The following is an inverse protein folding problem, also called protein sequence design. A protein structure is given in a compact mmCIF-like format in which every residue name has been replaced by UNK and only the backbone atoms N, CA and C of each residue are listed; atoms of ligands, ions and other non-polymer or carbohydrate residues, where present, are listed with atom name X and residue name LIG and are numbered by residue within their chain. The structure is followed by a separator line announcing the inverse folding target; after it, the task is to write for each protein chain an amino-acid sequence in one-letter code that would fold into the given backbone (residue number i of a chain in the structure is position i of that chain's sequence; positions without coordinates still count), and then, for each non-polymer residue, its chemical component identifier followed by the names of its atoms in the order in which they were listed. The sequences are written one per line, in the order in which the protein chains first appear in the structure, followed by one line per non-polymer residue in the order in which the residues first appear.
data_IF_534771320320
#
_entry.id   IF_534771320320
#
_cell.length_a   1.000
_cell.length_b   1.000
_cell.length_c   1.000
_cell.angle_alpha   90.00
_cell.angle_beta   90.00
_cell.angle_gamma   90.00
#
_symmetry.space_group_name_H-M   'P 1'
#
loop_
_entity.id
_entity.type
_entity.pdbx_description
1 polymer ?
#
# COMPACT_ATOMS: atom_id res chain seq x y z
N UNK A 1 24.72 -1.81 14.54
CA UNK A 1 23.07 -1.85 13.77
C UNK A 1 23.20 -2.61 12.29
N UNK A 2 22.31 -3.27 12.21
CA UNK A 2 22.63 -3.83 10.95
C UNK A 2 22.27 -3.05 9.57
N UNK A 3 22.93 -3.22 8.57
CA UNK A 3 23.13 -2.58 7.54
C UNK A 3 21.75 -2.43 7.02
N UNK A 4 21.96 -0.98 6.61
CA UNK A 4 20.11 -0.41 5.93
C UNK A 4 20.16 -0.71 4.09
N UNK A 5 19.53 -1.68 3.65
CA UNK A 5 20.15 -1.50 2.37
C UNK A 5 18.45 -0.85 1.88
N UNK A 6 17.94 -0.74 2.27
CA UNK A 6 16.75 0.11 1.81
C UNK A 6 17.14 1.69 2.03
N UNK A 7 17.82 2.20 2.72
CA UNK A 7 17.75 3.38 3.24
C UNK A 7 16.24 4.36 3.32
N UNK A 8 15.28 3.53 3.91
CA UNK A 8 13.89 4.24 3.95
C UNK A 8 13.87 5.34 4.89
N UNK A 9 13.35 5.99 5.12
CA UNK A 9 12.96 7.43 5.80
C UNK A 9 12.27 6.55 7.28
N UNK A 10 12.71 7.18 8.76
CA UNK A 10 11.95 5.88 9.46
C UNK A 10 10.22 6.57 9.59
N UNK A 11 10.25 7.88 8.76
CA UNK A 11 8.38 8.07 8.36
C UNK A 11 8.61 8.73 7.32
N UNK A 12 6.81 8.46 6.53
CA UNK A 12 6.73 9.35 5.47
C UNK A 12 5.39 9.39 5.73
N UNK A 13 5.41 10.94 5.97
CA UNK A 13 3.34 11.24 6.14
C UNK A 13 3.02 12.06 4.42
N UNK A 14 1.48 11.87 4.28
CA UNK A 14 1.16 12.83 3.02
C UNK A 14 -0.06 13.71 4.02
N UNK A 15 0.22 14.79 3.06
CA UNK A 15 -0.65 15.62 3.59
C UNK A 15 -1.10 16.39 2.48
N UNK A 16 -2.89 15.43 2.27
CA UNK A 16 -3.93 15.77 1.05
C UNK A 16 -4.34 16.70 1.11
N UNK A 17 -4.59 17.43 0.09
CA UNK A 17 -5.44 18.45 0.23
C UNK A 17 -6.85 17.91 -0.05
N UNK A 18 -7.11 17.08 -0.87
CA UNK A 18 -8.52 17.11 -1.36
C UNK A 18 -8.57 15.51 -1.26
N UNK A 19 -9.90 14.91 0.00
CA UNK A 19 -9.65 13.84 -0.05
C UNK A 19 -11.53 13.06 -0.81
N UNK A 20 -11.42 11.54 -0.89
CA UNK A 20 -12.35 10.98 -1.48
C UNK A 20 -13.18 10.18 -0.36
N UNK A 21 -14.03 10.33 0.33
CA UNK A 21 -14.64 9.83 1.24
C UNK A 21 -15.52 8.66 0.58
N UNK A 22 -15.52 7.08 0.57
CA UNK A 22 -16.75 6.79 0.14
C UNK A 22 -17.03 6.10 1.75
N UNK A 23 -18.20 6.16 1.61
CA UNK A 23 -19.32 5.50 2.61
C UNK A 23 -20.01 4.14 2.20
N UNK A 24 -19.94 2.83 2.03
CA UNK A 24 -20.20 2.01 1.77
C UNK A 24 -21.47 1.39 2.47
N UNK A 25 -21.59 1.78 4.01
CA UNK A 25 -23.40 1.71 4.42
C UNK A 25 -24.48 2.57 3.59
N UNK A 26 -23.73 4.40 3.63
CA UNK A 26 -25.00 4.99 3.25
C UNK A 26 -24.74 5.21 1.42
N UNK A 27 -23.98 4.73 0.80
CA UNK A 27 -23.97 4.36 -1.01
C UNK A 27 -23.47 5.74 -1.25
N UNK A 28 -22.66 6.35 -0.64
CA UNK A 28 -22.44 8.16 -0.72
C UNK A 28 -20.77 8.39 -0.89
N UNK A 29 -20.31 9.61 -1.68
CA UNK A 29 -19.00 9.81 -2.03
C UNK A 29 -19.39 11.44 -1.30
N UNK A 30 -18.15 11.55 -0.40
CA UNK A 30 -18.07 12.80 -0.18
C UNK A 30 -16.48 13.58 -0.57
N UNK A 31 -16.65 14.35 -1.08
CA UNK A 31 -15.38 15.30 -2.08
C UNK A 31 -15.15 16.47 -0.55
N UNK A 32 -13.82 15.85 -0.26
CA UNK A 32 -13.23 17.43 1.06
C UNK A 32 -12.18 17.83 0.44
N UNK A 33 -12.63 19.05 0.51
CA UNK A 33 -11.23 20.12 0.43
C UNK A 33 -10.51 20.69 1.47
N UNK A 34 -9.14 20.67 1.77
CA UNK A 34 -8.55 21.84 2.80
C UNK A 34 -8.33 23.06 2.08
N UNK A 35 -8.62 24.00 2.98
CA UNK A 35 -8.34 25.46 2.56
C UNK A 35 -7.01 26.00 3.32
N UNK A 36 -6.16 26.29 3.01
CA UNK A 36 -4.88 27.37 3.39
C UNK A 36 -5.82 28.79 3.79
N UNK A 37 -5.62 29.39 5.28
CA UNK A 37 -6.32 30.21 5.99
C UNK A 37 -5.57 31.62 5.72
N UNK A 38 -4.12 30.87 5.20
CA UNK A 38 -3.09 31.74 5.18
C UNK A 38 -2.68 33.02 4.24
N UNK A 39 -3.83 32.88 2.99
CA UNK A 39 -3.84 32.86 1.52
C UNK A 39 -4.93 33.97 1.63
N UNK A 40 -5.35 34.55 0.54
CA UNK A 40 -6.07 35.40 -0.09
C UNK A 40 -7.81 34.49 0.16
N UNK A 41 -8.46 34.04 1.03
CA UNK A 41 -9.62 33.33 1.78
C UNK A 41 -10.17 33.06 0.77
N UNK A 42 -11.07 34.55 0.06
CA UNK A 42 -12.17 34.39 -1.05
C UNK A 42 -11.32 33.75 -2.56
N UNK A 43 -10.26 33.53 -2.93
CA UNK A 43 -9.31 33.14 -3.99
C UNK A 43 -9.13 31.43 -3.68
N UNK A 44 -9.10 31.00 -2.25
CA UNK A 44 -8.90 29.94 -2.26
C UNK A 44 -9.73 29.26 -1.70
N UNK A 45 -11.14 29.56 -1.42
CA UNK A 45 -12.28 28.98 -1.66
C UNK A 45 -13.07 28.63 -2.72
N UNK A 46 -12.90 29.38 -3.51
CA UNK A 46 -13.20 28.92 -4.91
C UNK A 46 -12.59 28.24 -5.73
N UNK A 47 -11.06 28.37 -5.38
CA UNK A 47 -10.23 27.51 -5.96
C UNK A 47 -10.79 25.88 -5.33
N UNK A 48 -10.80 25.73 -4.10
CA UNK A 48 -11.40 24.45 -3.60
C UNK A 48 -13.42 23.90 -4.12
N UNK A 49 -13.61 25.09 -4.30
CA UNK A 49 -15.15 24.84 -4.92
C UNK A 49 -14.70 23.98 -6.31
N UNK A 50 -14.12 24.80 -7.22
CA UNK A 50 -13.36 24.09 -8.36
C UNK A 50 -12.95 22.98 -8.99
N UNK A 51 -12.28 22.62 -7.67
CA UNK A 51 -11.66 21.48 -7.88
C UNK A 51 -12.97 19.80 -7.23
N UNK A 52 -13.52 20.76 -6.52
CA UNK A 52 -14.67 19.82 -6.07
C UNK A 52 -15.82 19.31 -7.21
N UNK A 53 -16.41 20.86 -8.11
CA UNK A 53 -16.77 20.67 -9.01
C UNK A 53 -16.30 19.36 -10.31
N UNK A 54 -15.16 19.66 -10.44
CA UNK A 54 -13.88 18.73 -11.24
C UNK A 54 -14.30 17.09 -11.41
N UNK A 55 -13.72 16.83 -9.81
CA UNK A 55 -13.98 15.71 -9.83
C UNK A 55 -15.12 15.27 -9.25
N UNK A 56 -16.54 15.59 -8.90
CA UNK A 56 -17.99 15.23 -9.40
C UNK A 56 -18.08 15.24 -10.70
N UNK A 57 -17.34 15.67 -11.45
CA UNK A 57 -17.88 15.76 -12.94
C UNK A 57 -16.97 14.64 -13.32
N UNK A 58 -15.94 14.42 -13.16
CA UNK A 58 -15.03 13.06 -13.24
C UNK A 58 -15.43 12.04 -13.10
N UNK A 59 -16.17 12.06 -11.60
CA UNK A 59 -17.05 10.42 -11.06
C UNK A 59 -17.88 10.19 -11.66
N UNK A 60 -18.87 11.34 -12.49
CA UNK A 60 -19.93 11.05 -12.85
C UNK A 60 -19.73 10.23 -14.28
N UNK A 61 -18.27 10.69 -14.97
CA UNK A 61 -17.86 9.81 -16.48
C UNK A 61 -18.09 8.42 -16.52
N UNK A 62 -18.18 7.68 -17.44
CA UNK A 62 -18.25 6.37 -17.57
C UNK A 62 -16.62 5.96 -17.38
N UNK A 63 -16.36 4.58 -16.46
CA UNK A 63 -15.19 4.13 -16.39
C UNK A 63 -14.99 3.50 -17.27
N UNK A 64 -13.88 4.56 -18.66
CA UNK A 64 -12.96 3.51 -19.26
C UNK A 64 -12.30 2.89 -18.91
N UNK A 65 -12.33 1.44 -18.88
CA UNK A 65 -11.25 0.49 -18.28
C UNK A 65 -10.40 -0.29 -19.50
N UNK A 66 -9.38 0.33 -19.22
CA UNK A 66 -8.06 -0.40 -20.15
C UNK A 66 -8.63 -2.13 -20.30
N UNK A 67 -9.46 -2.51 -21.23
CA UNK A 67 -9.19 -4.19 -21.19
C UNK A 67 -8.29 -4.89 -21.64
N UNK A 68 -7.13 -3.86 -21.58
CA UNK A 68 -5.65 -4.87 -21.89
C UNK A 68 -5.23 -5.06 -20.79
N UNK A 69 -5.43 -4.72 -19.11
CA UNK A 69 -5.00 -5.44 -17.76
C UNK A 69 -4.94 -6.87 -17.74
N UNK A 70 -5.94 -7.37 -18.25
CA UNK A 70 -5.93 -8.71 -18.49
C UNK A 70 -5.44 -9.75 -19.67
N UNK A 71 -5.16 -9.02 -20.28
CA UNK A 71 -4.18 -9.79 -21.67
C UNK A 71 -3.00 -10.09 -21.39
N UNK A 72 -2.72 -10.44 -20.43
CA UNK A 72 -1.20 -10.80 -19.56
C UNK A 72 -1.64 -12.11 -19.73
N UNK A 73 -2.42 -12.50 -20.82
CA UNK A 73 -2.85 -14.04 -21.02
C UNK A 73 -1.67 -14.94 -21.38
N UNK A 74 -1.14 -15.46 -20.80
CA UNK A 74 0.38 -16.67 -20.98
C UNK A 74 1.29 -16.41 -21.47
N UNK A 75 1.54 -15.21 -20.57
CA UNK A 75 3.23 -15.00 -20.63
C UNK A 75 3.62 -16.22 -19.68
N UNK A 76 4.35 -17.49 -20.42
CA UNK A 76 5.05 -18.67 -19.66
C UNK A 76 5.04 -18.05 -18.27
N UNK A 77 4.76 -18.78 -17.15
CA UNK A 77 5.28 -18.51 -16.09
C UNK A 77 6.43 -18.92 -15.32
N UNK A 78 6.94 -17.73 -15.25
CA UNK A 78 8.34 -17.11 -15.13
C UNK A 78 8.82 -18.36 -13.68
N UNK A 79 10.16 -18.72 -14.09
CA UNK A 79 10.62 -19.24 -12.78
C UNK A 79 11.80 -18.64 -12.39
N UNK A 80 11.33 -17.44 -12.37
CA UNK A 80 12.04 -16.09 -11.57
C UNK A 80 11.90 -16.60 -10.01
N UNK A 81 13.47 -16.70 -9.39
CA UNK A 81 13.85 -16.96 -8.77
C UNK A 81 13.64 -15.89 -7.45
N UNK A 82 12.97 -15.88 -6.61
CA UNK A 82 13.09 -15.24 -5.32
C UNK A 82 14.39 -15.47 -4.89
N UNK A 83 14.30 -13.68 -4.27
CA UNK A 83 15.65 -13.40 -3.25
C UNK A 83 15.23 -13.47 -1.83
N UNK A 84 16.07 -14.22 -1.27
CA UNK A 84 15.84 -13.99 0.07
C UNK A 84 17.07 -14.04 1.02
N UNK A 85 16.53 -13.20 1.99
CA UNK A 85 17.90 -12.70 2.56
C UNK A 85 18.53 -13.71 3.66
N UNK A 86 17.81 -14.73 4.36
CA UNK A 86 18.71 -15.92 4.62
C UNK A 86 17.86 -17.21 4.04
N UNK A 87 18.60 -18.22 3.83
CA UNK A 87 18.66 -19.67 3.26
C UNK A 87 17.83 -20.14 4.57
N UNK A 88 17.12 -21.28 3.98
CA UNK A 88 15.76 -21.99 5.24
C UNK A 88 16.69 -22.46 6.39
N UNK A 89 17.88 -22.97 5.92
CA UNK A 89 18.67 -23.74 7.15
C UNK A 89 18.72 -22.21 8.31
N UNK A 90 19.65 -21.25 7.88
CA UNK A 90 19.71 -20.08 8.64
C UNK A 90 18.63 -19.25 9.21
N UNK A 91 17.12 -19.81 9.15
CA UNK A 91 16.02 -19.41 9.96
C UNK A 91 15.74 -20.01 10.88
N UNK A 92 15.92 -21.69 10.49
CA UNK A 92 15.70 -22.35 11.95
C UNK A 92 16.90 -22.25 12.83
N UNK A 93 17.79 -22.31 12.63
CA UNK A 93 19.25 -21.92 13.59
C UNK A 93 18.84 -20.95 14.28
N UNK A 94 18.27 -19.17 13.80
CA UNK A 94 17.68 -18.12 14.28
C UNK A 94 16.17 -18.08 15.15
N UNK A 95 15.59 -19.24 15.06
CA UNK A 95 14.53 -19.41 16.24
C UNK A 95 14.90 -20.07 17.20
N UNK A 96 16.09 -21.41 16.91
CA UNK A 96 16.27 -21.99 18.05
C UNK A 96 17.05 -21.48 18.84
N UNK A 97 17.89 -20.09 18.34
CA UNK A 97 18.43 -18.86 19.46
C UNK A 97 17.71 -18.94 20.32
N UNK A 98 16.33 -17.97 19.63
CA UNK A 98 15.27 -17.29 20.13
C UNK A 98 14.54 -18.38 21.43
N UNK A 99 14.26 -19.25 20.78
CA UNK A 99 13.49 -20.57 22.28
C UNK A 99 15.01 -20.78 23.40
N UNK A 100 15.52 -20.68 22.88
CA UNK A 100 17.04 -20.63 23.59
C UNK A 100 16.78 -19.15 24.87
N UNK A 101 16.27 -18.25 24.30
CA UNK A 101 16.68 -16.83 25.15
C UNK A 101 15.18 -16.92 25.66
N UNK A 102 13.92 -17.49 25.06
CA UNK A 102 12.86 -17.85 25.70
C UNK A 102 13.17 -18.45 27.22
N UNK A 103 13.59 -19.72 27.31
CA UNK A 103 13.71 -20.70 28.44
C UNK A 103 14.82 -19.86 29.25
N UNK A 104 16.12 -19.16 29.04
CA UNK A 104 16.81 -17.96 29.43
C UNK A 104 16.09 -17.27 30.68
N UNK A 105 14.66 -16.84 30.18
CA UNK A 105 13.92 -16.05 30.88
C UNK A 105 14.40 -14.46 30.09
N UNK A 106 15.10 -14.23 29.32
CA UNK A 106 15.75 -12.99 28.19
C UNK A 106 14.44 -12.32 27.91
N UNK A 107 13.42 -12.90 27.19
CA UNK A 107 12.45 -12.42 26.72
C UNK A 107 11.00 -13.48 26.66
N UNK A 108 10.17 -12.97 26.73
CA UNK A 108 8.88 -13.90 26.28
C UNK A 108 8.24 -14.39 25.10
N UNK A 109 8.58 -13.44 24.44
CA UNK A 109 8.32 -13.98 22.73
C UNK A 109 8.99 -13.10 21.47
N UNK A 110 9.50 -13.55 20.52
CA UNK A 110 10.52 -12.88 19.66
C UNK A 110 9.50 -12.91 18.52
N UNK A 111 8.95 -11.75 17.46
CA UNK A 111 8.50 -11.40 16.50
C UNK A 111 9.58 -11.89 15.06
N UNK A 112 10.04 -13.02 15.25
CA UNK A 112 11.45 -13.05 13.70
C UNK A 112 10.77 -12.94 12.24
N UNK A 113 11.15 -12.48 11.24
CA UNK A 113 10.76 -12.07 10.09
C UNK A 113 12.35 -12.09 9.05
N UNK A 114 11.80 -12.12 7.73
CA UNK A 114 12.84 -12.29 6.83
C UNK A 114 12.06 -11.64 5.32
N UNK A 115 12.73 -10.95 4.26
CA UNK A 115 12.60 -10.35 3.50
C UNK A 115 12.47 -11.56 2.13
N UNK A 116 11.50 -11.50 1.50
CA UNK A 116 11.06 -11.93 0.00
C UNK A 116 10.97 -10.94 -0.86
N UNK A 117 11.61 -11.05 -1.72
CA UNK A 117 12.27 -10.22 -3.18
C UNK A 117 11.92 -11.01 -4.51
N UNK A 118 11.32 -10.41 -5.58
CA UNK A 118 11.12 -10.86 -6.80
C UNK A 118 10.75 -9.89 -7.88
N UNK A 119 12.00 -10.23 -8.74
CA UNK A 119 11.26 -8.65 -9.94
C UNK A 119 10.15 -9.00 -10.43
N UNK A 120 9.16 -7.97 -10.38
CA UNK A 120 7.86 -7.72 -11.22
C UNK A 120 7.84 -7.12 -12.26
N UNK A 121 7.08 -6.81 -13.57
CA UNK A 121 6.63 -6.33 -14.59
C UNK A 121 5.35 -5.16 -14.17
N UNK A 122 4.83 -6.29 -13.51
CA UNK A 122 3.39 -6.19 -13.28
C UNK A 122 3.12 -4.83 -12.35
N UNK A 123 2.26 -3.72 -12.92
CA UNK A 123 1.84 -2.57 -12.07
C UNK A 123 1.63 -2.82 -10.72
N UNK A 124 2.05 -1.92 -9.92
CA UNK A 124 1.64 -2.21 -8.37
C UNK A 124 -0.11 -2.12 -7.73
N UNK A 125 -0.71 -1.66 -8.61
CA UNK A 125 -2.14 -1.49 -8.29
C UNK A 125 -2.95 -2.42 -8.79
N UNK A 126 -2.40 -3.19 -10.11
CA UNK A 126 -2.73 -4.61 -10.42
C UNK A 126 -2.71 -5.32 -9.19
N UNK A 127 -1.58 -5.26 -8.57
CA UNK A 127 -1.23 -6.61 -7.73
C UNK A 127 -2.23 -6.64 -6.03
N UNK A 128 -2.35 -4.61 -5.55
CA UNK A 128 -3.10 -4.59 -4.76
C UNK A 128 -5.22 -5.12 -4.89
N UNK A 129 -5.35 -4.96 -6.61
CA UNK A 129 -6.48 -5.00 -6.71
C UNK A 129 -6.85 -6.48 -6.54
N UNK A 130 -5.87 -7.37 -7.19
CA UNK A 130 -5.81 -8.87 -7.10
C UNK A 130 -5.51 -9.21 -5.30
N UNK A 131 -5.10 -8.43 -4.71
CA UNK A 131 -4.66 -8.77 -3.32
C UNK A 131 -6.36 -8.79 -2.87
N UNK A 132 -6.69 -7.16 -2.94
CA UNK A 132 -8.35 -7.59 -2.19
C UNK A 132 -8.82 -8.24 -2.95
N UNK A 133 -9.48 -8.68 -3.55
CA UNK A 133 -10.37 -9.92 -4.47
C UNK A 133 -10.12 -11.13 -3.60
N UNK A 134 -8.91 -11.33 -3.57
CA UNK A 134 -8.34 -13.11 -2.93
C UNK A 134 -8.08 -12.77 -1.49
N UNK A 135 -7.70 -11.40 -0.54
CA UNK A 135 -7.84 -11.81 0.93
C UNK A 135 -9.04 -10.43 1.16
N UNK A 136 -9.95 -10.83 1.83
CA UNK A 136 -10.79 -9.50 2.07
C UNK A 136 -10.42 -9.24 3.71
N UNK A 137 -9.85 -8.34 3.94
CA UNK A 137 -9.04 -7.89 5.14
C UNK A 137 -9.39 -6.13 5.27
N UNK A 138 -9.95 -5.83 6.51
CA UNK A 138 -10.65 -4.89 6.97
C UNK A 138 -9.93 -3.41 6.43
N UNK A 139 -8.70 -3.55 6.73
CA UNK A 139 -7.33 -2.67 5.97
C UNK A 139 -6.70 -3.17 4.94
N UNK A 140 -6.93 -2.37 3.79
CA UNK A 140 -6.19 -2.30 3.00
C UNK A 140 -5.64 -0.70 2.37
N UNK A 141 -4.45 -0.61 2.04
CA UNK A 141 -3.67 0.53 1.67
C UNK A 141 -2.89 0.30 0.42
N UNK A 142 -3.32 2.00 -0.13
CA UNK A 142 -2.91 2.30 -1.62
C UNK A 142 -1.52 2.34 -1.34
#
# INVERSE_FOLDING_TARGET
MPDDPQGLPESVFMFSDTLLIFDHVRHDIKIVSHVRINEDLEREYKNAVSKIDELAERLSRPLVFPMNSLNHAHKKRSRQKWSLILQRGKIYEAVEKCVEYIYAGDVIQVVNSQRYSRKTTVHPFQIYRLYVALIRHPTCII
#
